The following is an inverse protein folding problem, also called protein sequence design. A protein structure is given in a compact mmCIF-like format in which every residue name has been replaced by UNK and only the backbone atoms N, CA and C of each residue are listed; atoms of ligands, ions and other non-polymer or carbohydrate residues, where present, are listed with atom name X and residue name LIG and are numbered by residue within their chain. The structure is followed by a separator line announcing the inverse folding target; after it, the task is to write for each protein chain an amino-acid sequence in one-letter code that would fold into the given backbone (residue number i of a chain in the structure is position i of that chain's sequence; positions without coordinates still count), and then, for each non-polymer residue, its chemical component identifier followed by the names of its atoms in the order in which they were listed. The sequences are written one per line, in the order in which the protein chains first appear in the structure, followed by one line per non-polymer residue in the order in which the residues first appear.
data_IF_670988297568
#
_entry.id   IF_670988297568
#
_cell.length_a   1.000
_cell.length_b   1.000
_cell.length_c   1.000
_cell.angle_alpha   90.00
_cell.angle_beta   90.00
_cell.angle_gamma   90.00
#
_symmetry.space_group_name_H-M   'P 1'
#
loop_
_entity.id
_entity.type
_entity.pdbx_description
1 polymer ?
#
# COMPACT_ATOMS: atom_id res chain seq x y z
N UNK A 1 -1.11 15.71 28.19
CA UNK A 1 -2.52 16.28 28.75
C UNK A 1 -2.66 16.24 27.14
N UNK A 2 -2.43 16.90 26.14
CA UNK A 2 -3.47 16.72 24.72
C UNK A 2 -2.95 15.66 23.69
N UNK A 3 -1.19 15.17 24.12
CA UNK A 3 -1.48 14.16 23.46
C UNK A 3 -2.39 12.59 23.92
N UNK A 4 -2.33 12.70 24.93
CA UNK A 4 -3.41 11.85 25.53
C UNK A 4 -4.10 11.87 25.30
N UNK A 5 -5.00 12.82 25.63
CA UNK A 5 -6.69 13.14 24.85
C UNK A 5 -6.85 12.72 23.15
N UNK A 6 -5.42 12.95 22.22
CA UNK A 6 -5.65 12.20 20.92
C UNK A 6 -5.65 10.58 21.13
N UNK A 7 -4.72 10.37 22.22
CA UNK A 7 -4.65 8.95 22.16
C UNK A 7 -5.39 7.89 22.34
N UNK A 8 -6.18 8.60 23.34
CA UNK A 8 -7.46 8.16 23.61
C UNK A 8 -8.75 8.20 22.89
N UNK A 9 -8.79 9.57 21.89
CA UNK A 9 -9.47 9.88 20.71
C UNK A 9 -9.30 8.27 19.47
N UNK A 10 -8.23 8.20 19.25
CA UNK A 10 -7.88 7.35 18.56
C UNK A 10 -8.26 5.94 18.44
N UNK A 11 -7.77 6.01 20.26
CA UNK A 11 -8.04 4.49 21.13
C UNK A 11 -9.64 4.15 20.16
N UNK A 12 -10.33 4.79 21.31
CA UNK A 12 -12.47 4.44 20.90
C UNK A 12 -12.41 4.75 19.57
N UNK A 13 -11.39 4.95 18.76
CA UNK A 13 -11.98 4.58 17.02
C UNK A 13 -11.84 3.24 16.51
N UNK A 14 -10.87 2.51 17.03
CA UNK A 14 -10.07 1.42 17.21
C UNK A 14 -11.10 0.64 16.63
N UNK A 15 -11.58 0.10 17.58
CA UNK A 15 -12.67 -1.28 17.20
C UNK A 15 -13.59 -0.81 16.28
N UNK A 16 -14.29 0.61 16.05
CA UNK A 16 -15.36 0.93 14.65
C UNK A 16 -14.21 0.67 13.58
N UNK A 17 -13.17 1.46 13.53
CA UNK A 17 -12.02 1.47 11.91
C UNK A 17 -12.27 -0.59 11.65
N UNK A 18 -12.05 -1.30 13.18
CA UNK A 18 -11.96 -2.60 12.73
C UNK A 18 -13.27 -3.40 11.66
N UNK A 19 -14.26 -3.26 12.63
CA UNK A 19 -15.64 -3.51 12.03
C UNK A 19 -15.92 -3.06 10.58
N UNK A 20 -15.61 -2.11 10.38
CA UNK A 20 -15.25 -1.33 8.66
C UNK A 20 -14.77 -2.15 7.89
N UNK A 21 -13.65 -2.36 8.44
CA UNK A 21 -12.29 -3.32 7.77
C UNK A 21 -12.75 -4.60 7.43
N UNK A 22 -13.19 -5.11 8.51
CA UNK A 22 -14.23 -6.81 8.46
C UNK A 22 -15.33 -6.08 7.95
N UNK A 23 -16.27 -5.58 7.65
CA UNK A 23 -17.32 -5.72 6.70
C UNK A 23 -17.01 -4.89 5.58
N UNK A 24 -16.39 -4.09 5.02
CA UNK A 24 -15.57 -3.85 3.93
C UNK A 24 -15.14 -5.24 2.97
N UNK A 25 -13.91 -5.88 3.62
CA UNK A 25 -13.43 -7.11 3.54
C UNK A 25 -14.77 -8.43 3.20
N UNK A 26 -15.63 -8.43 3.81
CA UNK A 26 -16.89 -9.61 2.95
C UNK A 26 -17.77 -8.71 2.41
N UNK A 27 -17.85 -7.69 2.18
CA UNK A 27 -18.61 -7.57 0.47
C UNK A 27 -18.18 -7.41 -0.16
N UNK A 28 -16.60 -7.48 -0.17
CA UNK A 28 -15.68 -7.23 -1.57
C UNK A 28 -16.17 -8.87 -1.77
N UNK A 29 -15.84 -9.69 -0.83
CA UNK A 29 -15.81 -10.98 -1.20
C UNK A 29 -17.20 -11.34 -1.56
N UNK A 30 -18.61 -10.78 -1.80
CA UNK A 30 -19.76 -11.17 -2.28
C UNK A 30 -20.42 -11.13 -3.54
N UNK A 31 -19.59 -11.88 -4.50
CA UNK A 31 -19.79 -11.72 -5.99
C UNK A 31 -20.85 -10.81 -6.33
N UNK A 32 -21.74 -10.60 -6.12
CA UNK A 32 -23.20 -9.59 -6.06
C UNK A 32 -23.01 -8.44 -5.53
N UNK A 33 -22.35 -8.07 -4.87
CA UNK A 33 -22.05 -6.71 -4.29
C UNK A 33 -22.46 -5.86 -5.19
N UNK A 34 -20.97 -6.18 -6.27
CA UNK A 34 -21.02 -5.34 -7.16
C UNK A 34 -22.01 -4.65 -8.25
N UNK A 35 -22.59 -5.66 -8.56
CA UNK A 35 -24.25 -5.00 -9.26
C UNK A 35 -25.23 -4.63 -8.38
N UNK A 36 -24.98 -3.89 -7.32
CA UNK A 36 -25.61 -3.40 -6.55
C UNK A 36 -25.20 -2.08 -6.07
N UNK A 37 -26.32 -1.39 -6.16
CA UNK A 37 -25.50 -0.06 -5.83
C UNK A 37 -25.36 0.34 -4.10
N UNK A 38 -26.20 -0.02 -3.56
CA UNK A 38 -26.84 -0.01 -2.24
C UNK A 38 -25.45 -1.33 -1.68
N UNK A 39 -24.80 -1.81 -2.10
CA UNK A 39 -23.81 -2.86 -1.92
C UNK A 39 -22.70 -1.87 -1.51
N UNK A 40 -22.28 -1.20 -3.19
CA UNK A 40 -20.90 -0.72 -3.24
C UNK A 40 -20.68 0.53 -2.30
N UNK A 41 -21.96 1.43 -2.14
CA UNK A 41 -21.91 2.56 -1.10
C UNK A 41 -21.62 1.95 0.24
N UNK A 42 -23.02 0.95 0.52
CA UNK A 42 -22.26 0.85 2.03
C UNK A 42 -20.61 0.12 2.22
N UNK A 43 -20.21 -0.35 1.23
CA UNK A 43 -18.17 -0.90 1.15
C UNK A 43 -17.64 0.47 1.00
N UNK A 44 -18.03 1.43 0.12
CA UNK A 44 -17.10 2.52 0.42
C UNK A 44 -17.50 3.41 1.77
N UNK A 45 -18.44 3.51 2.50
CA UNK A 45 -18.67 3.85 3.76
C UNK A 45 -17.55 3.33 4.87
N UNK A 46 -17.59 2.26 4.22
CA UNK A 46 -16.71 1.15 5.53
C UNK A 46 -15.40 0.99 5.12
N UNK A 47 -15.17 1.50 4.03
CA UNK A 47 -13.51 1.86 3.09
C UNK A 47 -13.34 2.94 4.13
N UNK A 48 -13.56 3.55 3.67
CA UNK A 48 -13.74 5.51 4.31
C UNK A 48 -13.60 4.82 5.71
N UNK A 49 -14.31 4.75 6.33
CA UNK A 49 -14.06 4.61 8.07
C UNK A 49 -12.74 3.54 8.56
N UNK A 50 -12.72 2.63 7.98
CA UNK A 50 -11.23 1.38 7.73
C UNK A 50 -10.19 2.46 7.59
N UNK A 51 -9.88 3.61 6.79
CA UNK A 51 -9.05 4.21 6.32
C UNK A 51 -8.98 5.54 7.49
N UNK A 52 -9.74 5.47 8.07
CA UNK A 52 -9.40 7.25 9.39
C UNK A 52 -8.59 6.07 10.38
N UNK A 53 -8.42 4.75 10.65
CA UNK A 53 -7.44 4.56 11.13
C UNK A 53 -5.89 5.04 11.60
N UNK A 54 -6.11 5.84 12.28
CA UNK A 54 -3.95 6.54 12.34
C UNK A 54 -3.44 5.25 12.72
N UNK A 55 -2.34 5.26 11.95
CA UNK A 55 -0.87 4.13 12.07
C UNK A 55 0.55 4.98 12.35
N UNK A 56 1.13 4.92 13.62
CA UNK A 56 2.43 4.90 13.45
C UNK A 56 3.32 4.34 12.70
N UNK A 57 3.39 3.05 12.26
CA UNK A 57 4.05 1.95 11.89
C UNK A 57 4.04 1.94 10.41
N UNK A 58 5.12 1.86 10.06
CA UNK A 58 5.35 2.10 8.17
C UNK A 58 4.40 0.65 7.86
N UNK A 59 3.79 0.56 7.08
CA UNK A 59 2.81 -0.53 6.31
C UNK A 59 3.74 -1.34 5.25
N UNK A 60 3.79 -2.15 4.88
CA UNK A 60 4.86 -2.89 4.25
C UNK A 60 5.04 -2.68 2.32
N UNK A 61 5.46 -2.26 1.53
CA UNK A 61 4.80 -2.77 0.36
C UNK A 61 4.11 -3.46 -0.68
N UNK A 62 4.40 -5.09 0.20
CA UNK A 62 3.62 -5.68 0.07
C UNK A 62 3.72 -6.21 -1.58
N UNK A 63 4.55 -6.02 -2.26
CA UNK A 63 5.15 -6.00 -3.74
C UNK A 63 5.76 -7.50 -4.02
N UNK A 64 4.55 -8.67 -4.47
CA UNK A 64 5.18 -9.63 -4.13
C UNK A 64 5.65 -10.26 -5.67
N UNK A 65 4.19 -10.26 -6.53
CA UNK A 65 4.43 -10.27 -8.08
C UNK A 65 4.14 -9.14 -8.61
N UNK A 66 4.86 -8.97 -10.30
CA UNK A 66 4.46 -7.92 -11.02
C UNK A 66 3.77 -8.30 -12.42
N UNK A 67 2.64 -8.12 -13.03
CA UNK A 67 2.36 -8.25 -14.54
C UNK A 67 2.83 -7.68 -15.73
N UNK A 68 3.76 -8.18 -16.24
CA UNK A 68 4.33 -7.63 -17.51
C UNK A 68 3.15 -7.69 -18.42
N UNK A 69 3.82 -6.48 -18.85
CA UNK A 69 3.03 -5.98 -20.53
C UNK A 69 3.17 -6.82 -21.54
N UNK A 70 2.39 -7.42 -22.31
CA UNK A 70 2.80 -8.24 -23.48
C UNK A 70 2.94 -9.66 -23.23
N UNK A 71 3.03 -9.87 -22.11
CA UNK A 71 3.66 -11.24 -21.73
C UNK A 71 2.27 -12.59 -20.94
N UNK A 72 1.04 -11.26 -20.11
CA UNK A 72 0.67 -11.76 -19.40
C UNK A 72 0.37 -12.11 -18.30
N UNK A 73 1.78 -12.96 -17.84
CA UNK A 73 2.59 -13.64 -17.06
C UNK A 73 2.80 -12.58 -15.50
N UNK A 74 2.92 -13.07 -14.76
CA UNK A 74 3.16 -12.41 -13.02
C UNK A 74 4.71 -12.79 -13.06
N UNK A 75 5.36 -12.37 -12.73
CA UNK A 75 6.98 -12.51 -12.13
C UNK A 75 7.17 -11.50 -10.94
N UNK A 76 7.40 -12.79 -10.06
CA UNK A 76 8.17 -12.77 -8.75
C UNK A 76 8.94 -10.86 -8.62
N UNK A 77 8.83 -10.64 -7.61
CA UNK A 77 9.35 -9.17 -7.32
C UNK A 77 10.36 -9.26 -6.05
N UNK A 78 11.66 -9.07 -5.93
CA UNK A 78 12.32 -9.01 -4.47
C UNK A 78 12.78 -7.35 -4.04
N UNK A 79 11.98 -7.30 -3.00
CA UNK A 79 12.56 -5.98 -1.99
C UNK A 79 14.06 -5.92 -1.34
N UNK A 80 14.93 -5.51 -2.05
CA UNK A 80 16.32 -5.67 -1.84
C UNK A 80 16.60 -3.86 -1.11
N UNK A 81 17.26 -4.24 0.26
CA UNK A 81 17.83 -2.94 1.26
C UNK A 81 19.08 -2.20 0.68
N UNK A 82 19.55 -1.50 -0.33
CA UNK A 82 20.77 -0.87 -1.00
C UNK A 82 21.57 -0.42 -0.03
N UNK A 83 21.21 0.73 0.38
CA UNK A 83 21.54 1.52 1.34
C UNK A 83 20.51 2.05 2.65
N UNK A 84 20.95 1.87 3.89
CA UNK A 84 20.21 2.35 5.11
C UNK A 84 21.39 3.68 5.77
N UNK A 85 20.55 4.53 5.89
CA UNK A 85 21.23 5.63 6.47
C UNK A 85 20.27 5.73 7.74
N UNK A 86 20.72 6.96 8.70
CA UNK A 86 20.17 7.69 10.04
C UNK A 86 18.31 8.19 9.66
N UNK A 87 18.31 8.47 8.17
CA UNK A 87 17.36 9.46 7.82
C UNK A 87 16.40 8.85 6.40
N UNK A 88 16.68 7.66 6.05
CA UNK A 88 16.11 7.37 4.95
C UNK A 88 16.62 5.51 5.03
N UNK A 89 15.67 4.93 3.90
CA UNK A 89 16.27 3.50 3.89
C UNK A 89 16.26 3.46 2.23
N UNK A 90 17.05 3.28 1.18
CA UNK A 90 16.94 3.24 0.03
C UNK A 90 16.75 1.86 -0.23
N UNK A 91 15.34 1.96 -0.74
CA UNK A 91 14.90 0.45 -1.15
C UNK A 91 15.38 0.32 -2.90
N UNK A 92 15.40 -0.70 -3.08
CA UNK A 92 15.65 -1.61 -5.06
C UNK A 92 14.29 -2.63 -5.17
N UNK A 93 13.88 -2.40 -5.93
CA UNK A 93 12.71 -3.68 -6.14
C UNK A 93 12.96 -3.95 -7.67
N UNK A 94 12.82 -5.10 -8.05
CA UNK A 94 13.51 -6.20 -8.96
C UNK A 94 12.78 -7.17 -9.08
N UNK A 95 12.60 -7.14 -10.89
CA UNK A 95 11.93 -8.77 -10.81
C UNK A 95 12.78 -9.34 -11.35
N UNK A 96 12.40 -11.21 -10.38
CA UNK A 96 13.26 -11.95 -10.63
C UNK A 96 13.42 -12.72 -12.11
N UNK A 97 14.59 -13.10 -12.93
CA UNK A 97 14.73 -13.97 -14.08
C UNK A 97 14.75 -12.79 -14.98
N UNK A 98 14.70 -11.53 -14.72
CA UNK A 98 14.39 -10.58 -15.88
C UNK A 98 15.84 -9.82 -16.87
N UNK A 99 16.03 -10.04 -17.90
CA UNK A 99 17.38 -9.16 -18.39
C UNK A 99 17.39 -7.49 -17.63
N UNK A 100 18.64 -7.02 -17.68
CA UNK A 100 19.27 -6.12 -17.36
C UNK A 100 17.79 -4.65 -17.52
N UNK A 101 17.27 -4.02 -16.46
CA UNK A 101 16.30 -3.23 -16.82
C UNK A 101 17.05 -1.53 -16.76
N UNK A 102 16.43 -0.13 -17.63
CA UNK A 102 17.01 0.60 -16.85
C UNK A 102 15.98 0.84 -15.33
N UNK A 103 17.22 1.70 -14.62
CA UNK A 103 16.95 1.72 -13.50
C UNK A 103 16.46 3.15 -13.26
N UNK A 104 15.46 3.48 -12.34
CA UNK A 104 14.77 4.62 -12.03
C UNK A 104 15.06 5.30 -10.43
N UNK A 105 14.94 6.10 -10.61
CA UNK A 105 14.80 6.89 -8.53
C UNK A 105 13.45 7.24 -8.27
N UNK A 106 12.91 6.85 -7.55
CA UNK A 106 11.86 7.46 -7.21
C UNK A 106 12.15 7.87 -5.55
N UNK A 107 11.79 9.41 -5.43
CA UNK A 107 11.99 9.91 -4.30
C UNK A 107 10.84 10.50 -3.87
N UNK A 108 9.90 9.57 -2.88
CA UNK A 108 9.09 9.67 -1.63
C UNK A 108 9.03 11.13 -1.18
N UNK A 109 8.11 11.93 -1.17
CA UNK A 109 7.69 13.64 -1.00
C UNK A 109 7.71 13.35 0.56
N UNK A 110 8.85 14.33 1.23
CA UNK A 110 9.15 14.55 2.95
C UNK A 110 7.22 14.92 3.70
N UNK A 111 6.25 14.85 2.77
CA UNK A 111 4.90 15.53 3.53
C UNK A 111 4.50 14.52 4.56
N UNK A 112 5.11 14.20 5.79
CA UNK A 112 4.64 13.00 6.82
C UNK A 112 4.34 11.88 6.80
N UNK A 113 4.07 11.64 5.27
CA UNK A 113 3.63 10.12 5.05
C UNK A 113 4.35 9.11 4.67
N UNK A 114 4.41 7.65 4.74
CA UNK A 114 4.97 6.90 4.34
C UNK A 114 5.42 6.69 2.80
N UNK A 115 6.84 6.07 2.50
CA UNK A 115 6.77 6.18 0.82
C UNK A 115 5.88 5.26 0.31
N UNK A 116 4.97 3.80 1.21
CA UNK A 116 4.63 2.74 0.71
C UNK A 116 3.12 3.62 0.14
N UNK A 117 2.97 4.91 0.35
CA UNK A 117 1.81 4.97 -0.58
C UNK A 117 1.82 5.09 -1.89
N UNK A 118 3.49 5.19 -2.38
CA UNK A 118 3.95 5.72 -3.71
C UNK A 118 3.79 3.84 -4.46
N UNK A 119 3.28 2.79 -3.27
CA UNK A 119 3.44 1.22 -3.69
C UNK A 119 2.59 1.42 -5.43
N UNK A 120 1.81 1.49 -6.03
CA UNK A 120 1.11 1.67 -7.18
C UNK A 120 1.82 2.52 -8.12
N UNK A 121 2.58 3.24 -7.75
CA UNK A 121 3.35 4.27 -9.05
C UNK A 121 4.70 2.78 -9.20
N UNK A 122 5.47 2.79 -7.90
CA UNK A 122 6.53 1.40 -8.02
C UNK A 122 5.90 0.00 -8.71
N UNK A 123 5.24 0.05 -8.66
CA UNK A 123 3.95 -1.67 -9.03
C UNK A 123 4.23 -1.34 -10.62
N UNK A 124 3.66 0.05 -11.20
CA UNK A 124 3.89 0.44 -12.27
C UNK A 124 5.06 0.45 -13.28
N UNK A 125 6.16 1.10 -12.44
CA UNK A 125 7.56 1.19 -12.92
C UNK A 125 8.15 0.19 -12.93
N UNK A 126 7.78 -0.94 -12.66
CA UNK A 126 8.67 -2.30 -12.11
C UNK A 126 7.42 -3.40 -13.40
N UNK A 127 6.93 -2.54 -14.55
CA UNK A 127 6.34 -3.27 -15.10
C UNK A 127 8.00 -2.86 -16.40
N UNK A 128 8.93 -1.90 -16.60
CA UNK A 128 10.08 -1.85 -17.12
C UNK A 128 11.25 -1.19 -16.59
N UNK A 129 10.78 -0.86 -15.81
CA UNK A 129 12.29 -1.20 -15.05
C UNK A 129 12.73 -1.00 -13.43
N UNK A 130 14.16 -1.11 -13.06
CA UNK A 130 14.33 -1.57 -11.90
C UNK A 130 14.08 -0.19 -10.89
N UNK A 131 12.93 -0.24 -9.95
CA UNK A 131 12.58 0.76 -9.31
C UNK A 131 13.41 0.95 -7.51
N UNK A 132 14.32 2.22 -7.70
CA UNK A 132 14.85 2.37 -6.37
C UNK A 132 13.97 3.35 -5.57
N UNK A 133 13.73 3.28 -4.10
CA UNK A 133 12.54 4.24 -3.91
C UNK A 133 13.42 4.68 -2.24
N UNK A 134 13.22 6.05 -1.64
CA UNK A 134 13.90 6.48 -0.93
C UNK A 134 12.44 7.08 0.56
#
# INVERSE_FOLDING_TARGET
MLYQTYQLYADMMQPACSLADIASTLISGYRRADNSETLRALRAWCEVLALARLTHYRPPFGIDRVRINGRGEYVPVTEEIVIRTPFCTLLRFRREGAPQQPRVLLVAPMSGHFATLLRGTVETMLRDHDVYIT
#
